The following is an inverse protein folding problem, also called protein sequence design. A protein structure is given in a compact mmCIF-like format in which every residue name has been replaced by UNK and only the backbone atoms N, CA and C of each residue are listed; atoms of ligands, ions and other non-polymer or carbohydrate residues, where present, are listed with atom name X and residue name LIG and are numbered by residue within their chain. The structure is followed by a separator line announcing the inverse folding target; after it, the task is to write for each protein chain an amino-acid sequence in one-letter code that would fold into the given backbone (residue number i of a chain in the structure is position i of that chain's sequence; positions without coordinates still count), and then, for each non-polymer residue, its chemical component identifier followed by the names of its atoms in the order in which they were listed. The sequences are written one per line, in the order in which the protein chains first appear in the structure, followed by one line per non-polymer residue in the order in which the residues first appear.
data_IF_316391671092
#
_entry.id   IF_316391671092
#
_cell.length_a   1.000
_cell.length_b   1.000
_cell.length_c   1.000
_cell.angle_alpha   90.00
_cell.angle_beta   90.00
_cell.angle_gamma   90.00
#
_symmetry.space_group_name_H-M   'P 1'
#
loop_
_entity.id
_entity.type
_entity.pdbx_description
1 polymer ?
#
# COMPACT_ATOMS: atom_id res chain seq x y z
N UNK A 1 -17.39 -7.34 -13.39
CA UNK A 1 -16.73 -7.30 -13.25
C UNK A 1 -15.16 -7.62 -13.98
N UNK A 2 -15.33 -8.54 -14.45
CA UNK A 2 -14.05 -9.39 -15.38
C UNK A 2 -14.32 -7.75 -17.11
N UNK A 3 -14.96 -8.08 -17.31
CA UNK A 3 -15.09 -6.61 -18.26
C UNK A 3 -14.42 -5.62 -18.06
N UNK A 4 -14.55 -4.91 -17.05
CA UNK A 4 -14.16 -4.00 -16.15
C UNK A 4 -12.67 -3.68 -15.85
N UNK A 5 -12.21 -4.59 -15.67
CA UNK A 5 -10.88 -4.59 -15.34
C UNK A 5 -10.20 -5.39 -16.36
N UNK A 6 -10.40 -5.44 -17.54
CA UNK A 6 -9.58 -5.97 -18.69
C UNK A 6 -8.86 -4.48 -18.92
N UNK A 7 -9.15 -3.49 -19.03
CA UNK A 7 -8.31 -2.30 -19.40
C UNK A 7 -8.12 -1.56 -18.19
N UNK A 8 -7.78 -1.82 -17.30
CA UNK A 8 -7.11 -1.40 -16.31
C UNK A 8 -5.99 -1.44 -16.29
N UNK A 9 -5.08 -0.01 -15.28
CA UNK A 9 -3.93 -0.45 -15.33
C UNK A 9 -3.23 -0.96 -13.64
N UNK A 10 -4.29 -0.81 -13.29
CA UNK A 10 -3.77 -1.37 -11.51
C UNK A 10 -5.51 -2.70 -10.99
N UNK A 11 -5.42 -3.37 -10.19
CA UNK A 11 -6.09 -3.65 -9.70
C UNK A 11 -6.21 -3.34 -7.47
N UNK A 12 -6.53 -2.77 -7.25
CA UNK A 12 -6.69 -2.44 -5.92
C UNK A 12 -7.96 -3.21 -5.23
N UNK A 13 -7.20 -4.07 -4.37
CA UNK A 13 -7.93 -4.65 -3.24
C UNK A 13 -7.72 -4.60 -1.85
N UNK A 14 -8.94 -5.19 -1.33
CA UNK A 14 -8.83 -4.96 0.44
C UNK A 14 -9.55 -6.40 0.74
N UNK A 15 -9.76 -6.67 2.25
CA UNK A 15 -10.32 -7.43 3.04
C UNK A 15 -11.89 -6.97 3.04
N UNK A 16 -12.21 -6.25 2.09
CA UNK A 16 -14.32 -5.76 2.86
C UNK A 16 -14.84 -6.75 1.36
N UNK A 17 -14.83 -7.77 0.98
CA UNK A 17 -15.49 -8.58 0.10
C UNK A 17 -14.72 -9.98 0.56
N UNK A 18 -16.40 -10.74 -0.12
CA UNK A 18 -15.62 -12.11 0.28
C UNK A 18 -14.52 -12.45 -0.09
N UNK A 19 -13.72 -13.33 0.52
CA UNK A 19 -12.12 -13.72 0.24
C UNK A 19 -12.12 -14.81 -1.32
N UNK A 20 -13.09 -15.44 -1.45
CA UNK A 20 -13.39 -16.28 -2.82
C UNK A 20 -13.50 -15.32 -3.83
N UNK A 21 -13.89 -14.03 -3.64
CA UNK A 21 -14.40 -12.89 -4.90
C UNK A 21 -12.80 -12.56 -5.28
N UNK A 22 -11.77 -12.21 -3.68
CA UNK A 22 -10.70 -11.14 -4.00
C UNK A 22 -10.21 -12.58 -4.56
N UNK A 23 -10.13 -13.26 -4.33
CA UNK A 23 -9.19 -14.41 -5.06
C UNK A 23 -9.38 -14.75 -6.74
N UNK A 24 -10.27 -14.52 -6.88
CA UNK A 24 -10.96 -14.70 -8.20
C UNK A 24 -10.69 -13.89 -9.05
N UNK A 25 -10.91 -12.68 -8.30
CA UNK A 25 -10.60 -11.01 -8.93
C UNK A 25 -9.06 -11.02 -9.21
N UNK A 26 -8.35 -11.61 -8.46
CA UNK A 26 -6.76 -11.05 -8.15
C UNK A 26 -6.09 -12.02 -9.11
N UNK A 27 -6.65 -13.31 -9.27
CA UNK A 27 -6.07 -14.60 -10.27
C UNK A 27 -6.28 -14.17 -11.81
N UNK A 28 -7.76 -13.14 -12.25
CA UNK A 28 -7.71 -12.77 -13.10
C UNK A 28 -7.37 -11.99 -13.41
N UNK A 29 -6.23 -10.90 -12.94
CA UNK A 29 -6.13 -9.86 -12.58
C UNK A 29 -4.26 -9.68 -13.22
N UNK A 30 -3.74 -11.20 -12.75
CA UNK A 30 -2.91 -11.37 -13.07
C UNK A 30 -2.79 -12.09 -14.58
N UNK A 31 -3.84 -13.15 -14.41
CA UNK A 31 -3.64 -13.90 -16.20
C UNK A 31 -3.80 -12.55 -17.19
N UNK A 32 -3.91 -11.25 -16.78
CA UNK A 32 -3.89 -10.09 -17.64
C UNK A 32 -2.85 -9.35 -18.08
N UNK A 33 -1.93 -10.03 -17.16
CA UNK A 33 -0.60 -9.09 -16.71
C UNK A 33 -0.93 -7.43 -16.02
N UNK A 34 -2.20 -7.38 -15.45
CA UNK A 34 -2.31 -6.22 -14.39
C UNK A 34 -2.12 -6.49 -12.88
N UNK A 35 -1.01 -5.61 -12.98
CA UNK A 35 -0.96 -5.38 -11.24
C UNK A 35 -1.86 -5.31 -10.55
N UNK A 36 -1.86 -5.86 -9.12
CA UNK A 36 -2.65 -6.14 -7.90
C UNK A 36 -2.33 -5.94 -6.56
N UNK A 37 -2.48 -4.62 -6.24
CA UNK A 37 -2.11 -4.26 -5.00
C UNK A 37 -2.84 -4.58 -3.88
N UNK A 38 -2.62 -5.30 -2.92
CA UNK A 38 -3.62 -5.78 -2.14
C UNK A 38 -3.15 -4.73 -0.74
N UNK A 39 -4.35 -4.35 -0.15
CA UNK A 39 -4.26 -3.73 1.32
C UNK A 39 -5.16 -4.78 1.82
N UNK A 40 -4.14 -5.48 2.61
CA UNK A 40 -4.80 -6.22 3.86
C UNK A 40 -5.71 -6.36 4.99
N UNK A 41 -6.16 -5.05 4.88
CA UNK A 41 -7.20 -4.35 5.88
C UNK A 41 -8.55 -5.00 5.40
N UNK A 42 -9.29 -5.08 6.66
CA UNK A 42 -9.12 -5.46 8.05
C UNK A 42 -8.43 -6.69 8.37
N UNK A 43 -7.63 -6.85 8.93
CA UNK A 43 -6.28 -7.95 9.09
C UNK A 43 -7.45 -9.33 9.17
N UNK A 44 -6.98 -10.17 8.21
CA UNK A 44 -7.27 -11.54 8.49
C UNK A 44 -6.72 -12.75 7.64
N UNK A 45 -6.26 -13.57 8.05
CA UNK A 45 -4.91 -14.95 7.68
C UNK A 45 -5.80 -15.29 6.55
N UNK A 46 -7.14 -15.44 6.38
CA UNK A 46 -8.00 -16.38 5.04
C UNK A 46 -7.44 -15.91 3.81
N UNK A 47 -7.09 -14.18 4.08
CA UNK A 47 -7.33 -14.09 2.63
C UNK A 47 -5.59 -13.58 2.16
N UNK A 48 -4.64 -14.34 2.68
CA UNK A 48 -3.49 -14.70 2.82
C UNK A 48 -2.48 -15.25 1.45
N UNK A 49 -3.74 -16.30 1.09
CA UNK A 49 -3.73 -17.07 -0.51
C UNK A 49 -3.76 -16.31 -1.71
N UNK A 50 -3.86 -14.84 -1.32
CA UNK A 50 -3.97 -13.42 -2.35
C UNK A 50 -2.65 -13.03 -2.89
N UNK A 51 -1.72 -13.20 -1.82
CA UNK A 51 -0.71 -12.98 -2.45
C UNK A 51 0.40 -13.45 -3.15
N UNK A 52 -0.25 -14.62 -3.63
CA UNK A 52 0.47 -15.60 -5.32
C UNK A 52 -0.02 -14.84 -5.66
N UNK A 53 -0.72 -13.73 -6.17
CA UNK A 53 -1.30 -13.07 -7.60
C UNK A 53 -0.81 -11.48 -7.00
N UNK A 54 -0.58 -10.86 -6.01
CA UNK A 54 -0.19 -9.77 -5.83
C UNK A 54 1.10 -9.09 -6.58
N UNK A 55 1.47 -7.65 -6.75
CA UNK A 55 2.31 -7.33 -7.30
C UNK A 55 2.96 -6.68 -6.48
N UNK A 56 2.07 -5.89 -5.44
CA UNK A 56 2.66 -5.07 -4.49
C UNK A 56 1.11 -5.29 -2.67
N UNK A 57 1.73 -5.00 -1.69
CA UNK A 57 1.44 -5.75 -0.78
C UNK A 57 1.43 -3.68 0.02
N UNK A 58 0.40 -3.42 1.22
CA UNK A 58 0.32 -2.26 1.68
C UNK A 58 0.52 -2.61 3.35
N UNK A 59 0.39 -3.67 3.82
CA UNK A 59 -0.09 -3.87 5.40
C UNK A 59 0.69 -2.33 5.89
N UNK A 60 -0.55 -2.21 7.61
CA UNK A 60 0.45 -2.17 8.39
C UNK A 60 0.96 -2.74 9.41
N UNK A 61 1.30 -2.18 10.66
CA UNK A 61 2.10 -2.90 11.36
C UNK A 61 1.09 -4.05 11.77
N UNK A 62 -0.15 -4.34 12.76
CA UNK A 62 -1.08 -5.07 12.74
C UNK A 62 -1.49 -6.08 12.14
N UNK A 63 -1.56 -5.86 10.32
CA UNK A 63 -1.56 -6.78 9.10
C UNK A 63 -0.30 -7.52 9.08
N UNK A 64 0.93 -6.74 8.72
CA UNK A 64 2.11 -7.04 8.58
C UNK A 64 2.12 -8.61 9.81
N UNK A 65 2.43 -8.11 11.26
CA UNK A 65 1.91 -9.13 12.31
C UNK A 65 1.42 -10.21 11.94
N UNK A 66 -0.32 -10.27 11.07
CA UNK A 66 -0.49 -11.17 11.13
C UNK A 66 -0.40 -12.20 10.35
N UNK A 67 0.24 -11.55 8.69
CA UNK A 67 0.71 -12.08 7.78
C UNK A 67 2.18 -13.16 8.20
N UNK A 68 3.13 -12.09 8.75
CA UNK A 68 4.33 -12.80 8.80
C UNK A 68 4.50 -13.73 10.27
N UNK A 69 3.58 -13.55 11.50
CA UNK A 69 3.48 -14.44 12.40
C UNK A 69 4.38 -13.67 13.03
N UNK A 70 4.93 -12.45 12.57
CA UNK A 70 6.19 -11.86 14.03
C UNK A 70 5.91 -10.85 14.50
N UNK A 71 6.48 -10.07 15.54
CA UNK A 71 6.02 -9.44 16.46
C UNK A 71 6.65 -8.31 16.55
N UNK A 72 6.15 -6.81 15.80
CA UNK A 72 6.87 -5.54 15.23
C UNK A 72 6.22 -4.77 16.07
N UNK A 73 7.68 -4.05 17.06
CA UNK A 73 7.63 -3.07 18.24
C UNK A 73 8.84 -2.09 17.70
N UNK A 74 9.47 -2.37 16.55
CA UNK A 74 10.38 -0.81 16.47
C UNK A 74 10.47 -1.19 14.92
N UNK A 75 11.18 -0.18 14.15
CA UNK A 75 10.96 -0.04 12.79
C UNK A 75 12.13 -0.91 12.23
N UNK A 76 12.86 -1.27 12.93
CA UNK A 76 14.15 -2.22 12.36
C UNK A 76 12.98 -3.61 12.42
N UNK A 77 11.94 -4.07 13.55
CA UNK A 77 11.44 -5.52 13.42
C UNK A 77 10.19 -5.42 11.98
N UNK A 78 9.89 -4.06 11.68
CA UNK A 78 9.27 -4.03 10.66
C UNK A 78 9.92 -4.21 9.47
N UNK A 79 11.59 -3.74 9.34
CA UNK A 79 12.72 -4.25 8.41
C UNK A 79 12.76 -5.56 7.97
N UNK A 80 12.52 -6.17 9.03
CA UNK A 80 12.76 -7.83 9.32
C UNK A 80 11.46 -8.62 8.51
N UNK A 81 9.88 -7.60 8.78
CA UNK A 81 8.98 -8.87 8.48
C UNK A 81 9.16 -8.05 6.79
N UNK A 82 9.43 -6.64 6.28
CA UNK A 82 9.36 -6.97 5.20
C UNK A 82 10.36 -7.62 3.96
N UNK A 83 11.51 -7.74 4.58
CA UNK A 83 12.39 -8.89 4.03
C UNK A 83 11.93 -9.94 3.95
N UNK A 84 11.39 -10.53 5.13
CA UNK A 84 10.28 -11.79 5.29
C UNK A 84 9.61 -12.08 4.26
N UNK A 85 8.61 -11.00 4.49
CA UNK A 85 8.06 -10.87 3.06
C UNK A 85 8.38 -11.18 1.95
N UNK A 86 9.24 -9.66 1.56
CA UNK A 86 10.42 -10.31 -0.05
C UNK A 86 10.75 -11.49 -0.42
N UNK A 87 11.66 -12.13 0.49
CA UNK A 87 12.26 -13.51 0.46
C UNK A 87 11.12 -14.17 0.33
N UNK A 88 10.22 -14.76 1.00
CA UNK A 88 9.08 -15.33 0.94
C UNK A 88 8.21 -15.90 -0.32
N UNK A 89 7.85 -14.12 -0.96
CA UNK A 89 7.38 -13.86 -2.16
C UNK A 89 8.02 -13.26 -3.16
N UNK A 90 9.27 -14.02 -3.60
CA UNK A 90 9.80 -12.43 -4.45
C UNK A 90 9.07 -11.79 -5.53
N UNK A 91 7.54 -12.17 -6.10
CA UNK A 91 7.37 -11.15 -7.11
C UNK A 91 6.35 -10.28 -6.29
N UNK A 92 6.58 -9.93 -5.16
CA UNK A 92 5.93 -9.21 -4.28
C UNK A 92 7.04 -7.84 -3.97
N UNK A 93 6.39 -6.30 -3.96
CA UNK A 93 6.99 -5.50 -3.47
C UNK A 93 6.69 -5.22 -2.53
N UNK A 94 6.99 -5.41 -1.14
CA UNK A 94 5.80 -5.43 0.25
C UNK A 94 6.20 -4.00 0.83
N UNK A 95 5.29 -3.24 1.17
CA UNK A 95 5.35 -1.70 1.88
C UNK A 95 4.48 -1.73 3.19
N UNK A 96 5.50 -1.75 4.37
CA UNK A 96 5.11 -1.78 5.73
C UNK A 96 4.70 -0.40 5.31
N UNK A 97 3.46 0.23 5.96
CA UNK A 97 2.91 1.44 6.65
C UNK A 97 3.37 1.04 8.30
N UNK A 98 4.27 2.40 8.88
CA UNK A 98 4.79 2.95 10.25
C UNK A 98 4.10 4.32 10.75
N UNK A 99 2.95 4.67 9.94
CA UNK A 99 2.68 5.80 10.63
C UNK A 99 2.95 7.14 10.24
N UNK A 100 3.48 7.43 11.33
CA UNK A 100 4.25 8.87 10.85
C UNK A 100 5.78 8.90 11.05
N UNK A 101 5.75 7.55 11.12
CA UNK A 101 7.36 7.09 11.11
C UNK A 101 7.56 6.74 9.04
N UNK A 102 6.20 7.09 8.15
CA UNK A 102 6.36 6.23 7.21
C UNK A 102 5.97 5.49 6.74
N UNK A 103 7.04 4.30 6.14
CA UNK A 103 7.17 3.22 5.08
C UNK A 103 7.99 2.75 4.76
N UNK A 104 8.04 1.05 5.61
CA UNK A 104 9.53 0.25 4.88
C UNK A 104 8.59 0.07 3.64
N UNK A 105 9.84 -0.46 3.07
CA UNK A 105 9.79 -1.22 1.80
C UNK A 105 10.93 -1.68 1.25
N UNK A 106 11.13 -3.19 0.86
CA UNK A 106 12.00 -4.07 0.28
C UNK A 106 11.66 -3.86 -1.48
N UNK A 107 12.14 -3.21 -2.22
CA UNK A 107 12.71 -3.03 -4.01
C UNK A 107 14.14 -3.18 -4.17
N UNK A 108 14.13 -3.58 -5.50
CA UNK A 108 15.93 -4.07 -5.73
C UNK A 108 16.60 -4.46 -4.79
N UNK A 109 16.57 -5.81 -4.12
CA UNK A 109 17.16 -5.72 -2.72
C UNK A 109 17.30 -5.08 -1.76
N UNK A 110 16.83 -4.28 -1.87
CA UNK A 110 16.98 -3.04 -0.64
C UNK A 110 16.07 -2.72 0.36
N UNK A 111 15.97 -2.89 1.68
CA UNK A 111 15.06 -2.37 2.17
C UNK A 111 14.98 -1.47 3.19
N UNK A 112 14.33 -0.78 3.30
CA UNK A 112 15.07 0.89 3.96
C UNK A 112 13.25 1.50 4.35
N UNK A 113 13.70 2.49 5.03
CA UNK A 113 12.50 3.43 5.33
C UNK A 113 12.36 4.65 4.36
N UNK A 114 11.09 5.20 3.76
CA UNK A 114 10.98 6.22 3.37
C UNK A 114 9.69 6.81 4.31
N UNK A 115 10.99 7.53 4.91
CA UNK A 115 10.21 8.80 5.94
C UNK A 115 8.61 9.16 5.58
N UNK A 116 7.85 9.43 6.27
CA UNK A 116 6.56 10.75 6.65
C UNK A 116 7.17 11.80 6.23
N UNK A 117 6.02 12.73 6.28
CA UNK A 117 5.85 14.32 6.27
C UNK A 117 5.46 14.52 7.43
N UNK A 118 6.12 15.67 8.80
CA UNK A 118 5.70 16.31 9.76
C UNK A 118 4.56 17.32 9.05
N UNK A 119 3.50 16.90 10.15
CA UNK A 119 2.45 17.63 9.73
C UNK A 119 1.25 17.50 10.82
N UNK A 120 0.35 18.67 11.19
CA UNK A 120 -0.62 18.96 12.40
C UNK A 120 -1.75 17.81 11.88
N UNK A 121 -1.88 16.58 12.87
CA UNK A 121 -2.50 15.86 12.68
C UNK A 121 -4.31 16.26 13.26
N UNK A 122 -5.71 15.80 12.17
CA UNK A 122 -6.72 16.36 12.70
C UNK A 122 -7.53 14.84 12.76
N UNK A 123 -6.77 13.70 11.76
CA UNK A 123 -8.19 12.69 11.50
C UNK A 123 -7.42 12.06 10.83
N UNK A 124 -7.09 10.60 11.56
CA UNK A 124 -6.54 9.96 10.36
C UNK A 124 -7.11 8.38 9.72
N UNK A 125 -8.23 9.02 9.69
CA UNK A 125 -9.63 8.31 9.05
C UNK A 125 -8.98 8.05 7.39
N UNK A 126 -8.92 6.90 7.00
CA UNK A 126 -8.11 6.82 5.16
C UNK A 126 -7.06 7.61 4.84
N UNK A 127 -6.36 7.25 5.57
CA UNK A 127 -5.02 7.51 5.79
C UNK A 127 -4.17 6.54 4.67
N UNK A 128 -4.64 5.71 5.10
CA UNK A 128 -3.68 4.12 4.70
C UNK A 128 -4.59 4.06 2.85
N UNK A 129 -5.73 4.59 2.59
CA UNK A 129 -6.57 4.61 1.16
C UNK A 129 -5.99 5.93 0.29
N UNK A 130 -5.20 6.92 1.02
CA UNK A 130 -4.65 8.16 0.55
C UNK A 130 -3.40 6.99 0.19
N UNK A 131 -2.58 6.48 1.12
CA UNK A 131 -1.47 5.97 0.84
C UNK A 131 -1.40 5.16 -0.92
N UNK A 132 -2.24 4.48 -0.64
CA UNK A 132 -2.33 3.22 -1.66
C UNK A 132 -3.06 4.21 -2.66
N UNK A 133 -3.54 4.64 -2.76
CA UNK A 133 -4.40 5.45 -3.92
C UNK A 133 -3.34 6.84 -4.94
N UNK A 134 -1.98 7.05 -3.81
CA UNK A 134 -1.35 8.16 -4.11
C UNK A 134 0.49 7.17 -4.84
N UNK A 135 0.53 5.80 -4.37
CA UNK A 135 1.15 5.09 -5.09
C UNK A 135 0.57 4.47 -6.30
N UNK A 136 -0.71 3.89 -6.19
CA UNK A 136 -0.62 3.35 -7.71
C UNK A 136 -0.65 4.31 -8.94
N UNK A 137 -1.34 5.54 -8.34
CA UNK A 137 -1.47 6.54 -9.64
C UNK A 137 -0.22 6.94 -9.91
N UNK A 138 1.14 7.72 -9.14
CA UNK A 138 2.21 7.40 -9.11
C UNK A 138 3.37 6.61 -10.24
N UNK A 139 3.09 5.24 -10.08
CA UNK A 139 3.49 4.01 -10.34
C UNK A 139 2.87 4.20 -11.75
N UNK A 140 1.43 4.14 -11.75
CA UNK A 140 0.87 4.05 -13.39
C UNK A 140 1.13 5.14 -13.87
N UNK A 141 1.99 6.75 -13.86
CA UNK A 141 2.41 7.57 -14.60
C UNK A 141 3.59 7.35 -14.87
N UNK A 142 4.20 6.23 -14.48
CA UNK A 142 5.53 5.86 -14.80
C UNK A 142 6.39 6.43 -14.21
N UNK A 143 6.71 6.92 -12.52
CA UNK A 143 7.30 7.63 -11.81
C UNK A 143 7.95 6.14 -11.34
N UNK A 144 9.16 6.42 -10.99
CA UNK A 144 10.44 5.51 -10.59
C UNK A 144 9.51 5.10 -9.15
N UNK A 145 9.89 4.25 -8.46
CA UNK A 145 9.62 3.79 -7.22
C UNK A 145 9.52 4.17 -5.99
N UNK A 146 10.48 5.12 -5.99
CA UNK A 146 10.91 5.77 -4.61
C UNK A 146 10.31 7.17 -4.61
N UNK A 147 9.96 8.11 -5.52
CA UNK A 147 9.30 9.05 -5.95
C UNK A 147 7.68 8.57 -5.84
N UNK A 148 6.88 7.87 -6.55
CA UNK A 148 5.81 7.10 -5.86
C UNK A 148 5.59 7.01 -4.46
N UNK A 149 6.74 6.59 -4.02
CA UNK A 149 6.71 6.09 -2.40
C UNK A 149 6.26 7.48 -1.69
N UNK A 150 7.21 8.46 -2.20
CA UNK A 150 7.12 9.97 -1.67
C UNK A 150 5.73 10.53 -1.88
N UNK A 151 5.49 10.47 -3.13
CA UNK A 151 4.14 11.31 -3.33
C UNK A 151 2.75 10.31 -2.68
N UNK A 152 2.61 9.12 -2.32
CA UNK A 152 2.01 8.32 -1.24
C UNK A 152 2.32 8.98 0.02
N UNK A 153 3.09 8.88 0.76
CA UNK A 153 2.95 9.71 2.16
C UNK A 153 2.93 11.07 1.92
N UNK A 154 3.16 12.12 0.63
CA UNK A 154 2.68 13.11 1.06
C UNK A 154 0.90 13.08 0.74
N UNK A 155 0.48 12.14 0.14
CA UNK A 155 -1.21 11.92 0.06
C UNK A 155 -1.59 11.88 1.24
N UNK A 156 -0.75 10.51 2.13
CA UNK A 156 -1.46 9.96 3.08
C UNK A 156 -0.89 11.13 4.16
N UNK A 157 -0.02 12.06 4.49
CA UNK A 157 0.41 13.11 5.31
C UNK A 157 -0.95 14.23 5.16
N UNK A 158 -0.77 14.65 3.93
CA UNK A 158 -1.97 15.58 3.79
C UNK A 158 -3.54 15.01 4.04
N UNK A 159 -3.80 13.75 3.65
CA UNK A 159 -4.80 13.27 4.07
C UNK A 159 -5.51 13.91 5.73
N UNK A 160 -4.45 13.16 6.52
CA UNK A 160 -4.91 13.29 7.94
C UNK A 160 -4.79 15.08 8.39
N UNK A 161 -4.77 16.18 7.68
CA UNK A 161 -4.69 17.38 8.32
C UNK A 161 -6.23 17.64 8.24
N UNK A 162 -7.29 17.19 7.66
CA UNK A 162 -8.57 17.23 7.65
C UNK A 162 -9.48 16.35 7.98
N UNK A 163 -10.36 16.62 8.25
CA UNK A 163 -11.67 15.66 9.05
C UNK A 163 -12.57 15.03 7.89
N UNK A 164 -12.87 13.49 8.16
CA UNK A 164 -13.18 12.88 7.46
C UNK A 164 -12.51 11.98 6.49
N UNK A 165 -12.91 10.60 5.94
CA UNK A 165 -12.11 9.86 4.92
C UNK A 165 -12.34 10.66 3.81
N UNK A 166 -13.21 10.60 2.59
CA UNK A 166 -13.36 10.46 1.17
C UNK A 166 -12.83 12.50 1.18
N UNK A 167 -13.65 13.51 2.12
CA UNK A 167 -13.82 14.76 2.01
C UNK A 167 -12.49 14.94 2.26
N UNK A 168 -11.41 14.49 3.04
CA UNK A 168 -9.79 14.60 3.51
C UNK A 168 -8.74 14.57 2.13
N UNK A 169 -8.86 13.84 1.41
CA UNK A 169 -8.49 13.24 -0.21
C UNK A 169 -7.99 14.41 -0.62
N UNK A 170 -6.34 15.04 -0.84
CA UNK A 170 -5.74 15.92 -1.27
C UNK A 170 -6.54 15.96 -3.02
N UNK A 171 -6.44 16.59 -3.82
CA UNK A 171 -6.30 16.90 -4.79
C UNK A 171 -4.72 16.42 -5.40
N UNK A 172 -4.13 16.37 -6.91
CA UNK A 172 -3.46 16.52 -7.21
C UNK A 172 -2.32 18.01 -6.82
N UNK A 173 -2.57 18.51 -7.29
CA UNK A 173 -1.89 19.77 -7.55
C UNK A 173 -1.65 20.38 -6.10
N UNK A 174 -2.14 19.77 -4.89
CA UNK A 174 -2.16 20.12 -3.81
C UNK A 174 -1.02 19.32 -3.05
N UNK A 175 -0.73 18.18 -3.73
CA UNK A 175 0.07 17.01 -3.29
C UNK A 175 1.29 17.40 -4.14
N UNK A 176 1.56 17.78 -5.75
CA UNK A 176 2.50 18.35 -6.01
C UNK A 176 2.85 19.48 -5.16
N UNK A 177 2.50 21.18 -4.99
CA UNK A 177 3.02 21.84 -4.41
C UNK A 177 3.21 21.59 -2.70
N UNK A 178 3.31 20.71 -2.04
CA UNK A 178 3.44 20.23 -0.98
C UNK A 178 5.01 19.75 -1.27
N UNK A 179 5.27 18.87 -2.46
CA UNK A 179 6.52 18.28 -2.36
C UNK A 179 7.47 19.24 -3.38
N UNK A 180 6.44 20.33 -3.85
CA UNK A 180 7.44 21.38 -4.55
C UNK A 180 8.11 21.07 -5.62
N UNK A 181 7.24 19.78 -6.78
CA UNK A 181 6.98 19.80 -8.10
C UNK A 181 6.27 20.18 -8.99
#
# INVERSE_FOLDING_TARGET
AKESIHDADFLLLQNEIPVELNMSIAKYAKSKNIPVFWDPAPANKDYIGIMEFCSYITPNIIEAEEITGLNIKTPEQAITACEWISDAYPEITPLITLDKEGVVVSFDNNTKIIKSFEVDVVDTIGAGDAFIAGLAISIAEGNNFIDACNFANATAALSVTKQGAQTSMPNRNTVEKFLKI
#
